data_IF_486884828702
#
_entry.id   IF_486884828702
#
_cell.length_a   1.000
_cell.length_b   1.000
_cell.length_c   1.000
_cell.angle_alpha   90.00
_cell.angle_beta   90.00
_cell.angle_gamma   90.00
#
_symmetry.space_group_name_H-M   'P 1'
#
loop_
_entity.id
_entity.type
_entity.pdbx_description
1 polymer ?
#
# COMPACT_ATOMS: atom_id res chain seq x y z
N UNK A 1 12.23 10.46 -0.96
CA UNK A 1 11.03 9.05 -1.29
C UNK A 1 11.84 8.45 -2.45
N UNK A 2 11.41 7.44 -2.66
CA UNK A 2 12.04 6.60 -4.37
C UNK A 2 13.40 5.98 -3.91
N UNK A 3 13.77 6.05 -3.19
CA UNK A 3 15.58 5.17 -2.98
C UNK A 3 15.27 3.32 -2.81
N UNK A 4 14.17 3.19 -1.85
CA UNK A 4 14.40 2.33 -1.30
C UNK A 4 12.20 1.72 -1.83
N UNK A 5 12.08 0.74 -2.23
CA UNK A 5 10.78 0.06 -2.23
C UNK A 5 9.94 -0.11 -0.96
N UNK A 6 10.16 0.40 0.03
CA UNK A 6 9.26 0.18 1.58
C UNK A 6 7.77 0.72 1.05
N UNK A 7 7.74 1.76 0.69
CA UNK A 7 6.75 3.37 0.70
C UNK A 7 6.82 3.65 -0.73
N UNK A 8 5.99 3.24 -1.90
CA UNK A 8 5.45 3.19 -3.01
C UNK A 8 5.17 4.37 -3.38
N UNK A 9 3.59 4.45 -2.47
CA UNK A 9 2.42 5.75 -2.81
C UNK A 9 2.57 6.91 -1.77
N UNK A 10 3.91 6.70 -0.61
CA UNK A 10 3.95 8.28 0.24
C UNK A 10 4.21 9.82 -0.37
N UNK A 11 4.41 9.68 -1.32
CA UNK A 11 4.53 10.69 -1.94
C UNK A 11 2.83 11.72 -1.77
N UNK A 12 2.17 10.68 -1.86
CA UNK A 12 0.47 11.21 -2.15
C UNK A 12 0.02 11.54 -0.51
N UNK A 13 -0.72 12.48 -0.87
CA UNK A 13 -1.50 12.37 0.78
C UNK A 13 -2.32 11.67 0.74
N UNK A 14 -2.42 11.63 2.46
CA UNK A 14 -3.26 10.12 2.65
C UNK A 14 -4.57 9.48 2.01
N UNK A 15 -5.42 10.42 2.31
CA UNK A 15 -6.85 10.29 1.73
C UNK A 15 -7.09 10.64 0.31
N UNK A 16 -5.78 10.69 -0.80
CA UNK A 16 -5.45 10.10 -2.22
C UNK A 16 -5.20 8.77 -2.20
N UNK A 17 -4.65 8.35 -1.40
CA UNK A 17 -3.82 6.59 -1.27
C UNK A 17 -5.28 5.83 -0.83
N UNK A 18 -6.15 6.52 -0.36
CA UNK A 18 -7.27 5.72 0.28
C UNK A 18 -8.23 5.66 -0.98
N UNK A 19 -8.31 6.97 -1.40
CA UNK A 19 -9.19 7.52 -2.78
C UNK A 19 -9.05 6.26 -4.04
N UNK A 20 -7.70 5.96 -3.97
CA UNK A 20 -7.10 5.47 -5.51
C UNK A 20 -7.19 3.74 -4.95
N UNK A 21 -7.25 3.67 -3.46
CA UNK A 21 -7.53 2.27 -3.16
C UNK A 21 -8.52 1.66 -3.26
N UNK A 22 -9.48 2.25 -3.21
CA UNK A 22 -11.25 2.10 -2.95
C UNK A 22 -11.29 2.22 -4.84
N UNK A 23 -10.57 3.07 -5.66
CA UNK A 23 -10.97 2.47 -7.20
C UNK A 23 -10.68 1.77 -7.84
N UNK A 24 -9.19 0.90 -7.07
CA UNK A 24 -8.29 -0.39 -7.62
C UNK A 24 -9.57 -1.54 -7.11
N UNK A 25 -10.08 -1.19 -5.98
CA UNK A 25 -10.58 -2.50 -5.31
C UNK A 25 -11.87 -2.76 -6.01
N UNK A 26 -12.34 -1.33 -6.31
CA UNK A 26 -14.03 -1.35 -7.33
C UNK A 26 -13.81 -2.19 -8.35
N UNK A 27 -12.55 -1.71 -9.09
CA UNK A 27 -12.33 -1.75 -10.66
C UNK A 27 -11.98 -3.35 -11.05
N UNK A 28 -11.23 -4.32 -9.88
CA UNK A 28 -11.29 -5.99 -9.59
C UNK A 28 -12.67 -6.06 -9.41
N UNK A 29 -13.39 -5.65 -8.81
CA UNK A 29 -15.05 -6.62 -8.80
C UNK A 29 -15.08 -6.50 -10.18
N UNK A 30 -15.31 -5.13 -10.44
CA UNK A 30 -16.14 -5.17 -11.84
C UNK A 30 -15.86 -5.55 -13.00
N UNK A 31 -14.67 -5.84 -13.07
CA UNK A 31 -13.64 -6.62 -14.00
C UNK A 31 -14.28 -8.39 -13.68
N UNK A 32 -13.97 -9.11 -12.47
CA UNK A 32 -14.33 -9.91 -12.55
C UNK A 32 -15.66 -10.41 -12.67
N UNK A 33 -17.07 -9.11 -12.82
CA UNK A 33 -17.95 -9.57 -12.62
C UNK A 33 -18.64 -9.93 -11.44
N UNK A 34 -18.23 -9.75 -10.11
CA UNK A 34 -18.60 -10.21 -8.65
C UNK A 34 -19.25 -8.96 -8.36
N UNK A 35 -20.15 -8.49 -7.72
CA UNK A 35 -20.62 -7.62 -6.86
C UNK A 35 -19.96 -7.30 -5.82
N UNK A 36 -20.27 -5.99 -5.42
CA UNK A 36 -19.05 -5.98 -4.10
C UNK A 36 -20.39 -5.76 -3.21
N UNK A 37 -21.54 -6.01 -3.45
CA UNK A 37 -22.62 -5.73 -2.26
C UNK A 37 -22.61 -4.49 -1.57
N UNK A 38 -22.74 -4.11 -0.11
CA UNK A 38 -22.76 -3.36 1.08
C UNK A 38 -20.85 -2.67 0.84
N UNK A 39 -20.74 -1.64 -0.20
CA UNK A 39 -19.49 -1.01 0.10
C UNK A 39 -18.85 -0.09 0.99
N UNK A 40 -18.50 -0.47 1.72
CA UNK A 40 -18.39 0.64 3.20
C UNK A 40 -16.80 1.17 2.91
N UNK A 41 -16.32 1.63 2.09
CA UNK A 41 -15.27 2.25 2.35
C UNK A 41 -14.15 1.55 2.31
N UNK A 42 -12.98 2.10 2.00
CA UNK A 42 -11.45 1.90 2.61
C UNK A 42 -11.42 2.19 4.02
N UNK A 43 -11.01 0.95 4.76
CA UNK A 43 -10.66 1.52 6.06
C UNK A 43 -9.23 1.93 6.51
N UNK A 44 -8.98 3.26 7.00
CA UNK A 44 -7.85 4.03 7.38
C UNK A 44 -7.52 3.41 8.37
N UNK A 45 -5.39 3.19 8.23
CA UNK A 45 -4.89 2.82 9.73
C UNK A 45 -5.09 3.83 10.57
N UNK A 46 -5.52 4.01 11.59
CA UNK A 46 -5.20 4.99 13.17
C UNK A 46 -3.46 5.38 13.31
N UNK A 47 -3.42 4.79 12.51
CA UNK A 47 -1.59 5.34 12.77
C UNK A 47 -0.94 5.30 11.22
N UNK A 48 -0.63 6.08 10.75
CA UNK A 48 0.05 6.33 9.48
C UNK A 48 1.61 6.09 9.36
N UNK A 49 2.39 6.27 10.30
CA UNK A 49 3.42 6.55 10.35
C UNK A 49 4.47 5.87 11.82
N UNK A 50 5.63 4.76 11.13
CA UNK A 50 5.47 4.26 12.42
C UNK A 50 5.05 3.36 12.94
N UNK A 51 4.60 2.15 11.95
CA UNK A 51 3.28 1.15 12.35
C UNK A 51 3.94 -0.08 12.25
N UNK A 52 5.02 -0.26 11.81
CA UNK A 52 5.87 -1.70 11.27
C UNK A 52 6.04 -1.90 13.01
N UNK A 53 5.88 -2.99 13.55
CA UNK A 53 6.53 -3.92 14.99
C UNK A 53 7.12 -4.81 13.86
N UNK A 54 7.98 -4.80 13.05
CA UNK A 54 8.79 -5.89 12.52
C UNK A 54 9.92 -5.40 11.37
N UNK A 55 11.06 -5.47 11.35
CA UNK A 55 11.83 -4.76 10.22
C UNK A 55 12.95 -5.87 9.57
N UNK A 56 13.14 -6.16 8.75
CA UNK A 56 13.89 -7.62 8.42
C UNK A 56 14.54 -6.49 7.35
N UNK A 57 15.88 -6.97 7.42
CA UNK A 57 17.44 -6.31 6.02
C UNK A 57 18.07 -7.49 5.93
N UNK A 58 18.05 -7.13 4.48
CA UNK A 58 19.04 -8.17 3.49
C UNK A 58 20.51 -7.73 3.51
N UNK A 59 21.50 -8.15 4.21
CA UNK A 59 22.91 -7.72 3.84
C UNK A 59 23.86 -8.85 3.23
N UNK A 60 24.27 -7.78 1.82
CA UNK A 60 24.73 -8.55 1.05
C UNK A 60 26.46 -8.77 1.73
N UNK A 61 27.13 -9.87 0.85
CA UNK A 61 28.65 -9.95 1.33
C UNK A 61 29.44 -9.24 0.03
N UNK A 62 29.87 -8.29 0.15
CA UNK A 62 30.80 -7.94 -1.10
C UNK A 62 32.06 -9.28 -1.00
N UNK A 63 31.92 -9.81 -2.10
CA UNK A 63 32.72 -10.35 -2.69
C UNK A 63 34.10 -9.29 -3.67
N UNK A 64 34.82 -9.21 -3.01
CA UNK A 64 35.86 -8.18 -3.43
C UNK A 64 36.38 -8.37 -4.86
N UNK A 65 35.79 -8.51 -5.87
CA UNK A 65 36.91 -8.94 -6.91
C UNK A 65 38.06 -7.38 -7.43
#
# INVERSE_FOLDING_TARGET
FGVCGGCSSQSLPYEKQLEFLSEEVKALFDEAGVPTGEYLGIQGSPTQFEYRNKMEFTFELLLLS
#
